data_IF_863904095974
#
_entry.id   IF_863904095974
#
_cell.length_a   1.000
_cell.length_b   1.000
_cell.length_c   1.000
_cell.angle_alpha   90.00
_cell.angle_beta   90.00
_cell.angle_gamma   90.00
#
_symmetry.space_group_name_H-M   'P 1'
#
loop_
_entity.id
_entity.type
_entity.pdbx_description
1 polymer ?
#
# COMPACT_ATOMS: atom_id res chain seq x y z
N UNK A 1 15.80 18.53 -27.65
CA UNK A 1 14.46 18.28 -26.93
C UNK A 1 14.64 17.45 -25.58
N UNK A 2 14.05 17.74 -24.42
CA UNK A 2 14.37 16.73 -23.43
C UNK A 2 13.53 15.78 -23.75
N UNK A 3 12.53 15.75 -24.37
CA UNK A 3 11.09 14.87 -24.36
C UNK A 3 11.81 13.13 -24.64
N UNK A 4 12.62 12.55 -24.38
CA UNK A 4 12.86 11.24 -24.61
C UNK A 4 14.16 10.80 -23.36
N UNK A 5 14.27 11.86 -22.58
CA UNK A 5 15.90 11.59 -21.80
C UNK A 5 15.10 10.47 -20.41
N UNK A 6 14.18 10.35 -19.98
CA UNK A 6 13.51 8.96 -19.48
C UNK A 6 12.57 8.08 -20.26
N UNK A 7 12.66 8.01 -21.21
CA UNK A 7 11.31 7.41 -22.16
C UNK A 7 12.67 5.89 -21.96
N UNK A 8 11.79 5.20 -20.97
CA UNK A 8 12.39 3.64 -21.03
C UNK A 8 12.33 3.23 -22.66
N UNK A 9 13.78 2.25 -23.02
CA UNK A 9 13.64 1.97 -24.42
C UNK A 9 13.90 2.70 -25.43
N UNK A 10 14.41 4.48 -25.19
CA UNK A 10 14.96 5.18 -25.98
C UNK A 10 16.27 4.55 -25.93
N UNK A 11 17.12 5.63 -27.02
CA UNK A 11 18.64 5.39 -27.24
C UNK A 11 19.29 6.57 -26.12
N UNK A 12 18.37 7.58 -26.00
CA UNK A 12 18.87 8.85 -24.74
C UNK A 12 18.89 7.87 -23.55
N UNK A 13 17.68 7.37 -22.92
CA UNK A 13 17.49 6.36 -21.88
C UNK A 13 18.42 5.32 -21.66
N UNK A 14 18.32 4.45 -22.38
CA UNK A 14 20.14 3.28 -22.43
C UNK A 14 21.39 4.26 -22.60
N UNK A 15 21.60 5.27 -23.09
CA UNK A 15 22.93 5.99 -22.71
C UNK A 15 23.31 6.71 -21.46
N UNK A 16 22.01 7.30 -21.06
CA UNK A 16 22.10 8.16 -19.40
C UNK A 16 22.62 6.79 -18.89
N UNK A 17 21.73 5.57 -18.68
CA UNK A 17 22.47 4.77 -17.91
C UNK A 17 23.34 3.83 -18.01
N UNK A 18 24.29 3.72 -19.02
CA UNK A 18 25.51 3.90 -19.23
C UNK A 18 26.49 4.62 -18.57
N UNK A 19 26.06 6.05 -18.48
CA UNK A 19 26.67 6.63 -18.03
C UNK A 19 26.40 7.05 -16.01
N UNK A 20 25.95 5.99 -15.78
CA UNK A 20 25.48 5.85 -14.24
C UNK A 20 24.32 6.69 -13.69
N UNK A 21 23.82 7.69 -14.53
CA UNK A 21 22.70 7.93 -14.04
C UNK A 21 21.73 7.29 -13.40
N UNK A 22 21.69 7.21 -11.76
CA UNK A 22 20.72 6.30 -11.41
C UNK A 22 20.12 7.08 -10.22
N UNK A 23 18.76 7.21 -10.64
CA UNK A 23 17.40 8.09 -10.14
C UNK A 23 17.28 6.98 -9.13
N UNK A 24 17.19 7.08 -7.67
CA UNK A 24 15.69 6.71 -6.74
C UNK A 24 14.10 7.06 -6.40
N UNK A 25 14.07 8.55 -7.41
CA UNK A 25 12.75 9.34 -7.28
C UNK A 25 12.45 8.58 -5.70
N UNK A 26 12.96 8.38 -4.60
CA UNK A 26 12.88 8.17 -3.23
C UNK A 26 13.50 9.14 -2.13
N UNK A 27 14.66 10.11 -2.47
CA UNK A 27 15.05 11.06 -2.07
C UNK A 27 15.71 12.21 -3.04
N UNK A 28 14.66 13.26 -3.24
CA UNK A 28 15.40 14.21 -3.96
C UNK A 28 16.73 14.75 -4.18
N UNK A 29 17.03 14.78 -2.78
CA UNK A 29 18.62 15.63 -1.87
C UNK A 29 19.54 14.26 -2.49
N UNK A 30 18.77 13.18 -2.71
CA UNK A 30 19.96 12.41 -2.38
C UNK A 30 20.56 12.28 -3.96
N UNK A 31 19.07 12.06 -4.88
CA UNK A 31 19.23 12.06 -6.36
C UNK A 31 20.52 13.16 -7.03
N UNK A 32 20.03 14.44 -6.60
CA UNK A 32 21.05 15.55 -6.65
C UNK A 32 22.27 15.11 -6.57
N UNK A 33 23.05 14.69 -5.27
CA UNK A 33 24.01 14.58 -4.81
C UNK A 33 24.35 13.45 -5.50
N UNK A 34 23.85 12.23 -6.53
CA UNK A 34 24.66 11.78 -7.35
C UNK A 34 24.57 11.82 -8.68
N UNK A 35 23.91 12.36 -8.72
CA UNK A 35 23.62 12.66 -10.54
C UNK A 35 24.26 14.03 -10.71
N UNK A 36 24.21 15.22 -9.63
CA UNK A 36 24.25 16.25 -9.59
C UNK A 36 23.02 17.02 -10.40
N UNK A 37 22.28 18.47 -10.17
CA UNK A 37 21.25 18.62 -10.04
C UNK A 37 21.08 19.37 -11.63
N UNK A 38 21.74 19.09 -12.91
CA UNK A 38 21.35 19.30 -13.66
C UNK A 38 20.60 18.14 -15.05
N UNK A 39 21.37 16.85 -14.29
CA UNK A 39 21.02 15.78 -14.74
C UNK A 39 19.73 15.09 -13.70
N UNK A 40 19.67 15.58 -12.81
CA UNK A 40 18.45 15.58 -11.61
C UNK A 40 17.14 16.35 -12.49
N UNK A 41 16.99 17.48 -12.72
CA UNK A 41 16.26 18.30 -12.63
C UNK A 41 15.64 17.83 -14.38
N UNK A 42 16.40 17.10 -15.46
CA UNK A 42 16.55 16.59 -16.94
C UNK A 42 15.55 15.58 -16.61
N UNK A 43 16.12 14.87 -15.33
CA UNK A 43 15.13 13.56 -15.14
C UNK A 43 13.34 13.80 -14.75
N UNK A 44 13.39 14.92 -13.98
CA UNK A 44 12.13 15.12 -13.88
C UNK A 44 11.11 15.85 -14.71
N UNK A 45 11.90 16.55 -16.02
CA UNK A 45 11.29 16.94 -16.70
C UNK A 45 10.46 16.20 -17.74
N UNK A 46 10.89 15.35 -18.41
CA UNK A 46 10.75 14.31 -18.86
C UNK A 46 9.90 12.91 -18.54
N UNK A 47 8.80 12.68 -17.71
CA UNK A 47 8.36 11.37 -17.62
C UNK A 47 7.39 11.20 -18.41
N UNK A 48 7.24 10.07 -18.82
CA UNK A 48 6.18 9.67 -19.38
C UNK A 48 5.64 9.16 -18.41
N UNK A 49 4.22 9.63 -17.97
CA UNK A 49 3.59 8.85 -16.55
C UNK A 49 2.84 7.42 -16.69
N UNK A 50 1.84 7.66 -18.15
CA UNK A 50 1.40 6.79 -18.69
C UNK A 50 1.17 7.07 -19.91
N UNK A 51 0.77 6.46 -20.91
CA UNK A 51 -0.17 6.15 -21.90
C UNK A 51 -1.27 6.64 -22.29
N UNK A 52 -1.72 7.81 -23.28
CA UNK A 52 -2.59 8.51 -23.65
C UNK A 52 -3.78 7.25 -23.64
N UNK A 53 -5.13 7.34 -23.23
CA UNK A 53 -5.78 6.21 -23.99
C UNK A 53 -6.45 6.90 -25.01
N UNK A 54 -6.79 6.21 -25.92
CA UNK A 54 -7.11 6.84 -27.40
C UNK A 54 -8.40 7.72 -27.27
N UNK A 55 -9.45 7.76 -26.82
CA UNK A 55 -10.77 8.39 -26.49
C UNK A 55 -10.43 8.89 -25.23
N UNK A 56 -9.74 9.85 -24.61
CA UNK A 56 -9.87 10.48 -23.57
C UNK A 56 -9.76 11.88 -23.87
N UNK A 57 -11.04 12.07 -23.08
CA UNK A 57 -11.50 13.36 -23.15
C UNK A 57 -12.63 13.95 -22.00
N UNK A 58 -12.87 14.57 -21.72
CA UNK A 58 -14.04 15.67 -20.32
C UNK A 58 -15.13 14.47 -20.83
N UNK A 59 -15.83 14.53 -21.73
CA UNK A 59 -16.77 13.73 -22.08
C UNK A 59 -16.64 12.37 -21.62
N UNK A 60 -15.88 11.68 -22.27
CA UNK A 60 -15.70 10.33 -21.78
C UNK A 60 -15.90 9.72 -20.17
N UNK A 61 -15.23 11.17 -19.60
CA UNK A 61 -14.75 11.23 -18.11
C UNK A 61 -16.21 11.12 -17.36
N UNK A 62 -16.90 12.38 -17.91
CA UNK A 62 -18.30 12.05 -17.52
C UNK A 62 -19.44 10.89 -17.40
N UNK A 63 -19.15 10.05 -19.01
CA UNK A 63 -19.79 9.21 -18.91
C UNK A 63 -19.49 7.83 -17.95
N UNK A 64 -17.96 8.13 -17.96
CA UNK A 64 -17.98 6.67 -16.99
C UNK A 64 -18.80 7.39 -15.50
N UNK A 65 -17.84 8.62 -15.21
CA UNK A 65 -18.71 9.19 -14.16
C UNK A 65 -20.53 8.49 -13.71
N UNK A 66 -21.21 8.48 -14.72
CA UNK A 66 -22.78 8.25 -14.83
C UNK A 66 -23.04 7.13 -15.11
N UNK A 67 -22.01 6.08 -15.80
CA UNK A 67 -21.92 4.39 -15.99
C UNK A 67 -21.45 3.96 -14.31
N UNK A 68 -20.62 4.78 -13.53
CA UNK A 68 -20.57 4.04 -12.01
C UNK A 68 -21.13 4.53 -11.26
N UNK A 69 -21.80 5.91 -11.11
CA UNK A 69 -23.06 6.25 -10.65
C UNK A 69 -23.97 5.47 -10.54
N UNK A 70 -24.49 4.51 -11.10
CA UNK A 70 -25.64 3.29 -11.86
C UNK A 70 -25.15 2.47 -10.78
N UNK A 71 -24.19 1.65 -10.97
CA UNK A 71 -23.25 1.03 -10.19
C UNK A 71 -22.91 1.16 -8.76
N UNK A 72 -22.66 1.89 -8.73
CA UNK A 72 -22.96 2.90 -6.83
C UNK A 72 -24.08 2.48 -6.90
N UNK A 73 -25.52 3.16 -7.45
CA UNK A 73 -26.85 3.02 -6.86
C UNK A 73 -27.23 1.58 -6.51
N UNK A 74 -27.06 0.88 -6.79
CA UNK A 74 -27.16 -0.76 -7.31
C UNK A 74 -26.02 -1.24 -5.70
N UNK A 75 -25.06 -1.31 -5.79
CA UNK A 75 -24.83 -1.13 -4.82
C UNK A 75 -24.93 -0.85 -3.20
N UNK A 76 -25.69 0.48 -3.13
CA UNK A 76 -26.12 1.32 -2.21
C UNK A 76 -27.72 0.41 -1.86
N UNK A 77 -28.13 -0.12 -2.59
CA UNK A 77 -29.53 -1.03 -1.86
C UNK A 77 -29.21 -1.33 -1.00
N UNK A 78 -27.89 -2.19 -0.74
CA UNK A 78 -27.59 -3.32 0.51
C UNK A 78 -26.76 -2.70 1.50
N UNK A 79 -26.16 -1.57 1.07
CA UNK A 79 -25.33 -1.21 2.43
C UNK A 79 -25.75 0.15 3.18
N UNK A 80 -25.44 -0.24 4.34
CA UNK A 80 -26.34 0.68 5.69
C UNK A 80 -25.83 1.54 6.44
N UNK A 81 -23.99 1.70 6.01
CA UNK A 81 -23.26 2.40 7.16
C UNK A 81 -22.95 3.67 6.07
N UNK A 82 -23.16 4.98 6.78
CA UNK A 82 -22.17 6.27 6.02
C UNK A 82 -20.99 5.64 6.73
N UNK A 83 -19.79 6.04 6.04
CA UNK A 83 -18.49 5.83 5.59
C UNK A 83 -17.77 6.49 6.90
N UNK A 84 -18.28 7.83 6.98
CA UNK A 84 -17.70 9.55 7.48
C UNK A 84 -18.15 9.32 8.93
N UNK A 85 -18.76 8.22 9.47
CA UNK A 85 -19.41 7.69 10.69
C UNK A 85 -18.41 6.74 11.44
N UNK A 86 -17.08 5.90 10.42
CA UNK A 86 -16.96 4.92 10.72
C UNK A 86 -15.06 5.82 10.81
N UNK A 87 -14.52 4.54 12.44
CA UNK A 87 -13.14 4.88 12.01
C UNK A 87 -12.20 3.96 11.34
N UNK A 88 -11.32 4.68 9.94
CA UNK A 88 -10.79 3.62 9.61
C UNK A 88 -9.38 3.55 9.41
N UNK A 89 -8.50 2.67 9.89
CA UNK A 89 -6.93 3.23 9.84
C UNK A 89 -6.70 1.71 8.65
N UNK A 90 -6.01 2.72 8.22
CA UNK A 90 -4.67 1.77 7.01
C UNK A 90 -3.72 2.11 7.74
N UNK A 91 -2.75 0.81 7.91
CA UNK A 91 -1.32 0.27 8.36
C UNK A 91 -0.54 -0.11 7.76
N UNK A 92 0.41 0.46 7.07
CA UNK A 92 1.32 0.16 6.31
C UNK A 92 2.76 -0.30 7.54
N UNK A 93 2.23 -1.86 7.50
CA UNK A 93 3.55 -2.25 8.59
C UNK A 93 4.79 -2.63 7.10
N UNK A 94 5.81 -2.38 7.76
CA UNK A 94 6.97 -1.58 7.37
C UNK A 94 7.49 -3.56 6.78
N UNK A 95 8.17 -3.47 5.61
CA UNK A 95 8.39 -4.83 5.19
C UNK A 95 7.50 -6.50 5.77
N UNK A 96 6.53 -6.03 6.41
CA UNK A 96 5.94 -7.11 6.46
C UNK A 96 5.35 -8.07 5.87
N UNK A 97 6.20 -9.25 6.05
CA UNK A 97 5.49 -10.84 5.46
C UNK A 97 5.36 -11.89 6.50
N UNK A 98 5.06 -12.69 5.61
CA UNK A 98 4.48 -14.14 6.43
C UNK A 98 6.19 -14.56 6.22
N UNK A 99 6.41 -15.00 7.27
CA UNK A 99 8.30 -15.82 7.24
C UNK A 99 8.08 -16.97 6.92
N UNK A 100 7.12 -18.11 6.83
CA UNK A 100 7.25 -18.78 5.88
C UNK A 100 7.27 -18.90 4.73
N UNK A 101 6.72 -18.19 4.22
CA UNK A 101 6.73 -17.67 2.72
C UNK A 101 8.56 -16.82 1.95
N UNK A 102 9.26 -17.26 3.01
CA UNK A 102 10.73 -17.21 2.19
C UNK A 102 11.19 -18.62 1.29
N UNK A 103 11.78 -18.36 0.01
CA UNK A 103 11.66 -19.13 -0.46
C UNK A 103 12.70 -20.17 0.23
N UNK A 104 12.23 -21.18 -0.04
CA UNK A 104 13.38 -22.84 0.39
C UNK A 104 13.43 -22.62 2.04
N UNK A 105 12.87 -21.55 2.59
CA UNK A 105 13.01 -21.60 4.27
C UNK A 105 12.41 -22.85 5.04
N UNK A 106 13.42 -23.59 5.61
CA UNK A 106 12.94 -24.63 6.66
C UNK A 106 13.22 -23.76 8.31
N UNK A 107 12.32 -24.34 9.09
CA UNK A 107 12.28 -24.05 10.64
C UNK A 107 13.14 -25.24 11.29
N UNK A 108 14.06 -25.17 12.21
CA UNK A 108 14.05 -25.86 13.30
C UNK A 108 12.92 -26.86 13.57
N UNK A 109 12.85 -28.03 14.00
CA UNK A 109 11.76 -28.88 14.57
C UNK A 109 11.40 -28.49 16.10
N UNK A 110 10.15 -28.15 16.50
CA UNK A 110 9.72 -27.16 17.24
C UNK A 110 9.64 -25.95 17.66
N UNK A 111 10.21 -24.96 16.39
CA UNK A 111 10.38 -23.57 16.16
C UNK A 111 8.68 -22.99 16.53
N UNK A 112 8.94 -22.28 17.26
CA UNK A 112 7.10 -21.51 17.47
C UNK A 112 7.34 -20.65 16.31
N UNK A 113 5.85 -20.24 16.13
CA UNK A 113 5.28 -19.78 14.85
C UNK A 113 5.85 -18.19 15.48
N UNK A 114 6.11 -17.60 14.46
CA UNK A 114 6.97 -15.98 14.65
C UNK A 114 5.42 -15.18 14.65
N UNK A 115 4.48 -15.34 13.79
CA UNK A 115 3.29 -14.54 13.84
C UNK A 115 1.76 -15.50 14.04
N UNK A 116 2.06 -16.07 15.27
CA UNK A 116 0.77 -16.92 15.56
C UNK A 116 -0.56 -16.21 15.98
N UNK A 117 -0.64 -15.31 16.32
CA UNK A 117 -1.85 -14.54 16.28
C UNK A 117 -2.16 -13.99 15.32
N UNK A 118 -1.37 -13.65 14.06
CA UNK A 118 -1.96 -13.25 12.58
C UNK A 118 -2.46 -14.21 12.09
N UNK A 119 -1.87 -15.41 12.11
CA UNK A 119 -2.31 -16.58 11.54
C UNK A 119 -3.63 -16.83 11.84
N UNK A 120 -3.54 -16.96 13.52
CA UNK A 120 -5.07 -17.31 13.80
C UNK A 120 -6.37 -16.46 12.91
N UNK A 121 -6.01 -15.05 12.60
CA UNK A 121 -6.82 -14.20 12.00
C UNK A 121 -7.57 -14.99 10.75
N UNK A 122 -6.88 -15.84 10.33
CA UNK A 122 -7.29 -16.67 9.05
C UNK A 122 -8.80 -16.85 9.17
N UNK A 123 -9.07 -17.60 10.32
CA UNK A 123 -10.44 -18.28 10.77
C UNK A 123 -11.66 -17.46 10.58
N UNK A 124 -11.30 -16.09 11.30
CA UNK A 124 -12.34 -15.38 11.42
C UNK A 124 -12.00 -13.78 10.99
N UNK A 125 -11.00 -13.56 10.65
CA UNK A 125 -10.42 -12.12 9.55
C UNK A 125 -10.69 -12.26 8.43
N UNK A 126 -11.11 -11.23 7.32
CA UNK A 126 -10.27 -10.70 5.72
C UNK A 126 -8.93 -10.70 6.38
N UNK A 127 -8.72 -12.04 5.29
CA UNK A 127 -6.95 -12.41 5.25
C UNK A 127 -6.52 -13.01 3.93
N UNK A 128 -5.30 -12.74 3.97
CA UNK A 128 -4.97 -12.81 2.41
C UNK A 128 -3.21 -12.71 2.70
N UNK A 129 -3.03 -12.52 0.86
CA UNK A 129 -1.38 -12.16 0.38
C UNK A 129 -1.85 -11.01 -0.41
N UNK A 130 -1.29 -9.76 -0.41
CA UNK A 130 -1.16 -8.79 -1.28
C UNK A 130 -0.05 -8.31 -2.08
N UNK A 131 -0.64 -8.44 -3.34
CA UNK A 131 0.62 -8.38 -4.55
C UNK A 131 1.27 -7.07 -4.12
N UNK A 132 2.56 -7.04 -3.65
CA UNK A 132 3.28 -5.49 -4.16
C UNK A 132 3.94 -4.98 -5.28
N UNK A 133 3.43 -4.09 -5.85
CA UNK A 133 4.68 -3.26 -6.75
C UNK A 133 5.85 -2.29 -6.50
N UNK A 134 6.57 -3.14 -5.34
CA UNK A 134 8.03 -3.04 -4.86
C UNK A 134 8.75 -3.80 -4.24
N UNK A 135 9.69 -4.26 -4.38
CA UNK A 135 10.21 -5.31 -3.61
C UNK A 135 12.03 -4.59 -2.74
N UNK A 136 12.32 -4.66 -1.72
CA UNK A 136 13.28 -4.19 -0.78
C UNK A 136 12.83 -2.34 -0.94
N UNK A 137 11.43 -2.01 -0.84
CA UNK A 137 11.12 -0.68 -1.15
C UNK A 137 10.50 -0.10 -1.92
N UNK A 138 9.80 1.17 -2.12
CA UNK A 138 8.90 1.90 -3.11
C UNK A 138 7.99 1.88 -1.84
N UNK A 139 7.94 1.99 -0.81
CA UNK A 139 6.68 2.15 0.42
C UNK A 139 5.90 2.82 0.12
N UNK A 140 6.09 4.55 -0.53
CA UNK A 140 5.62 5.40 -0.87
C UNK A 140 4.48 5.31 -1.89
N UNK A 141 4.89 3.88 -2.78
CA UNK A 141 4.01 3.73 -3.65
C UNK A 141 2.77 2.63 -3.35
N UNK A 142 3.49 2.00 -2.54
CA UNK A 142 2.25 0.98 -1.98
C UNK A 142 0.89 1.78 -1.23
N UNK A 143 1.64 2.40 -0.36
CA UNK A 143 0.69 4.23 0.37
C UNK A 143 -0.12 4.70 -0.26
N UNK A 144 0.23 5.40 -1.57
CA UNK A 144 -0.38 5.47 -2.90
C UNK A 144 -1.60 4.97 -3.45
N UNK A 145 -1.13 3.39 -3.52
CA UNK A 145 -2.13 2.42 -4.13
C UNK A 145 -3.14 2.50 -3.08
N UNK A 146 -2.61 2.64 -1.88
CA UNK A 146 -4.01 2.20 -0.70
C UNK A 146 -4.83 3.47 -0.41
N UNK A 147 -4.28 4.65 -0.33
CA UNK A 147 -4.94 5.56 -0.31
C UNK A 147 -5.55 6.36 -1.76
N UNK A 148 -5.18 6.16 -2.74
CA UNK A 148 -5.98 6.66 -3.88
C UNK A 148 -7.04 5.53 -4.73
N UNK A 149 -6.67 4.48 -4.41
CA UNK A 149 -7.03 3.04 -5.33
C UNK A 149 -6.44 2.82 -6.59
N UNK A 150 -5.34 3.62 -7.36
CA UNK A 150 -4.57 3.73 -8.10
C UNK A 150 -3.62 2.49 -8.22
N UNK A 151 -3.40 1.69 -9.50
CA UNK A 151 -2.43 0.80 -9.72
C UNK A 151 -1.06 1.18 -10.05
N UNK A 152 -0.07 1.01 -9.68
CA UNK A 152 1.19 1.07 -10.31
C UNK A 152 1.06 0.81 -11.39
N UNK A 153 1.14 -0.69 -12.01
CA UNK A 153 1.18 -1.44 -12.97
C UNK A 153 0.26 -0.60 -14.05
N UNK A 154 0.04 0.55 -13.97
CA UNK A 154 -0.86 1.51 -14.76
C UNK A 154 0.08 2.15 -15.74
N UNK A 155 1.30 2.18 -14.77
CA UNK A 155 2.35 3.80 -14.80
C UNK A 155 3.61 3.33 -15.33
N UNK A 156 4.21 4.44 -16.15
CA UNK A 156 5.92 4.02 -15.81
C UNK A 156 6.73 3.21 -14.49
N UNK A 157 7.31 2.26 -14.91
CA UNK A 157 8.06 1.90 -13.85
C UNK A 157 9.08 2.38 -13.37
N UNK A 158 9.49 3.59 -13.41
CA UNK A 158 10.20 4.72 -13.01
C UNK A 158 9.39 6.01 -11.88
N UNK A 159 8.05 5.68 -12.28
CA UNK A 159 7.01 6.66 -11.34
C UNK A 159 6.85 6.59 -10.16
N UNK A 160 7.21 7.79 -9.25
CA UNK A 160 7.07 7.66 -7.95
C UNK A 160 6.20 8.76 -7.70
N UNK A 161 4.89 8.26 -7.18
CA UNK A 161 3.73 9.09 -7.64
C UNK A 161 3.51 10.58 -6.33
N UNK A 162 4.55 10.49 -5.37
CA UNK A 162 4.60 11.25 -4.21
C UNK A 162 5.47 12.63 -4.70
N UNK A 163 6.41 11.95 -5.35
CA UNK A 163 7.27 13.02 -5.92
C UNK A 163 7.17 13.67 -7.25
N UNK A 164 5.96 13.07 -8.17
CA UNK A 164 6.17 13.18 -9.38
C UNK A 164 4.74 13.73 -10.19
N UNK A 165 3.76 12.91 -9.17
CA UNK A 165 1.96 13.64 -9.45
C UNK A 165 1.76 13.95 -8.62
N UNK A 166 1.42 13.58 -6.73
CA UNK A 166 0.76 14.81 -6.25
C UNK A 166 1.49 16.42 -6.14
N UNK A 167 2.57 17.00 -5.91
CA UNK A 167 3.13 18.15 -6.04
C UNK A 167 2.43 19.01 -7.19
N UNK A 168 2.45 18.01 -8.38
CA UNK A 168 1.55 19.11 -9.19
C UNK A 168 0.20 19.21 -8.83
N UNK A 169 -0.66 19.01 -7.81
CA UNK A 169 -1.79 19.57 -7.63
C UNK A 169 -2.11 20.41 -6.49
N UNK A 170 -3.15 21.05 -6.33
CA UNK A 170 -3.47 22.04 -5.34
C UNK A 170 -4.26 20.93 -3.81
N UNK A 171 -4.73 19.65 -4.85
CA UNK A 171 -5.51 19.23 -4.08
C UNK A 171 -5.64 17.80 -4.70
N UNK A 172 -5.56 16.65 -3.70
CA UNK A 172 -5.22 15.23 -4.82
C UNK A 172 -6.61 14.55 -3.78
N UNK A 173 -7.13 13.85 -4.44
CA UNK A 173 -8.15 13.08 -3.46
C UNK A 173 -7.41 11.74 -3.19
N UNK A 174 -7.71 11.75 -1.82
CA UNK A 174 -7.14 10.12 -1.16
C UNK A 174 -9.12 9.42 -0.66
N UNK A 175 -9.15 8.77 0.00
CA UNK A 175 -9.51 7.97 0.83
C UNK A 175 -10.14 8.68 2.05
N UNK A 176 -9.11 9.33 2.41
CA UNK A 176 -9.24 9.95 3.85
C UNK A 176 -10.32 11.27 3.08
N UNK A 177 -10.55 11.94 2.28
CA UNK A 177 -11.45 12.83 1.91
C UNK A 177 -12.76 12.36 1.96
N UNK A 178 -13.30 11.33 2.39
CA UNK A 178 -14.85 10.89 2.69
C UNK A 178 -15.12 10.69 4.04
N UNK A 179 -13.79 11.37 5.07
CA UNK A 179 -14.49 11.43 6.67
C UNK A 179 -13.70 12.82 6.99
N UNK A 180 -14.72 13.16 7.69
CA UNK A 180 -14.83 14.91 8.36
C UNK A 180 -13.66 14.77 8.95
N UNK A 181 -12.38 14.01 9.20
CA UNK A 181 -11.49 14.29 9.91
C UNK A 181 -10.11 13.08 9.74
N UNK A 182 -9.21 13.49 8.96
CA UNK A 182 -8.04 12.45 8.02
C UNK A 182 -6.24 12.71 9.26
N UNK A 183 -6.29 11.65 9.58
CA UNK A 183 -4.77 11.94 10.12
C UNK A 183 -3.48 11.10 9.27
N UNK A 184 -2.02 11.28 9.81
CA UNK A 184 -1.32 9.98 9.82
C UNK A 184 -0.31 10.10 10.42
N UNK A 185 0.13 9.03 11.06
CA UNK A 185 0.91 8.98 12.11
C UNK A 185 2.39 8.22 11.57
N UNK A 186 3.56 8.60 11.41
CA UNK A 186 5.02 7.77 10.96
C UNK A 186 5.78 8.49 12.51
N UNK A 187 6.03 7.44 13.49
CA UNK A 187 6.84 7.54 14.21
C UNK A 187 8.35 7.15 14.25
N UNK A 188 9.16 8.19 12.57
CA UNK A 188 9.87 8.47 11.55
C UNK A 188 10.22 9.76 11.59
N UNK A 189 11.10 9.86 10.79
CA UNK A 189 11.38 11.27 9.69
C UNK A 189 10.38 11.42 8.95
N UNK A 190 9.47 12.37 8.82
CA UNK A 190 8.31 12.92 8.04
C UNK A 190 9.15 13.15 6.74
N UNK A 191 10.17 13.39 6.19
CA UNK A 191 10.66 14.75 4.79
C UNK A 191 10.37 13.46 4.33
N UNK A 192 10.68 11.53 4.01
CA UNK A 192 10.88 10.96 2.77
C UNK A 192 9.64 11.26 2.30
N UNK A 193 9.49 10.88 0.72
CA UNK A 193 8.87 10.56 -0.14
C UNK A 193 8.00 12.04 -0.07
N UNK A 194 8.38 13.40 0.22
CA UNK A 194 7.97 14.57 0.33
C UNK A 194 6.35 14.32 1.00
N UNK A 195 6.18 13.50 2.05
CA UNK A 195 5.28 13.06 2.69
C UNK A 195 4.59 14.58 3.58
N UNK A 196 5.08 15.39 4.18
CA UNK A 196 4.81 16.55 4.94
C UNK A 196 4.03 17.28 4.02
N UNK A 197 4.34 17.50 2.49
CA UNK A 197 4.14 18.43 1.68
C UNK A 197 2.76 18.01 1.20
N UNK A 198 3.12 16.28 0.52
CA UNK A 198 1.90 15.58 -0.05
C UNK A 198 0.70 15.89 1.13
N UNK A 199 0.41 15.44 2.39
CA UNK A 199 -0.26 15.17 3.19
C UNK A 199 -1.78 16.39 3.58
N UNK A 200 -0.21 17.64 3.12
CA UNK A 200 -1.32 18.97 2.91
C UNK A 200 -2.41 18.93 1.49
N UNK A 201 -1.40 18.06 0.38
CA UNK A 201 -2.52 18.39 -0.53
C UNK A 201 -3.37 16.98 -0.44
N UNK A 202 -3.29 15.80 0.45
CA UNK A 202 -4.39 15.15 0.52
C UNK A 202 -5.62 15.61 1.90
N UNK A 203 -4.96 16.96 1.89
CA UNK A 203 -5.99 17.42 3.50
C UNK A 203 -5.94 16.91 4.54
N UNK A 204 -4.66 15.94 4.76
CA UNK A 204 -4.94 15.67 6.15
C UNK A 204 -5.16 16.94 7.37
N UNK A 205 -5.97 16.99 8.67
CA UNK A 205 -5.99 17.27 9.32
C UNK A 205 -4.51 17.58 10.49
N UNK A 206 -3.82 16.16 10.32
CA UNK A 206 -2.61 16.14 11.42
C UNK A 206 -1.78 14.86 10.81
N UNK A 207 -0.53 15.29 10.98
CA UNK A 207 0.52 14.37 10.66
C UNK A 207 1.64 14.45 11.78
N UNK A 208 1.71 13.39 12.63
CA UNK A 208 2.70 12.91 13.51
C UNK A 208 4.19 12.19 12.95
N UNK A 209 4.57 12.65 13.32
CA UNK A 209 6.33 12.26 13.04
C UNK A 209 7.37 13.13 14.04
N UNK A 210 8.21 12.46 14.00
CA UNK A 210 9.75 12.91 14.65
C UNK A 210 10.05 14.32 14.07
N UNK A 211 10.00 15.11 15.08
CA UNK A 211 10.27 16.21 14.83
C UNK A 211 8.94 17.40 14.15
N UNK A 212 7.96 16.79 14.90
CA UNK A 212 7.03 18.01 14.42
C UNK A 212 6.20 18.37 15.58
N UNK A 213 5.31 19.13 15.10
CA UNK A 213 4.46 19.97 16.36
C UNK A 213 3.91 19.04 17.32
N UNK A 214 3.60 17.95 16.80
CA UNK A 214 2.79 16.72 17.28
C UNK A 214 3.82 15.57 18.35
N UNK A 215 3.82 15.62 20.10
CA UNK A 215 5.00 14.65 20.28
C UNK A 215 4.57 13.00 20.15
N UNK A 216 5.37 12.14 19.11
CA UNK A 216 5.19 11.18 19.75
C UNK A 216 5.43 10.47 20.68
N UNK A 217 4.25 9.13 21.68
CA UNK A 217 4.80 8.97 22.68
C UNK A 217 4.65 7.40 22.97
N UNK A 218 5.14 7.15 23.92
CA UNK A 218 5.57 5.98 24.59
C UNK A 218 6.17 4.95 23.42
N UNK A 219 7.50 6.21 22.99
CA UNK A 219 8.49 6.10 22.14
C UNK A 219 9.34 4.35 22.75
N UNK A 220 9.43 3.25 22.32
CA UNK A 220 10.00 2.25 22.58
C UNK A 220 10.70 1.50 21.28
N UNK A 221 11.46 1.77 21.43
CA UNK A 221 12.84 0.72 20.62
C UNK A 221 13.10 -0.96 21.66
N UNK A 222 13.27 -1.72 20.10
CA UNK A 222 13.50 -2.96 20.82
C UNK A 222 15.10 -3.42 20.69
N UNK A 223 15.66 -4.01 21.11
CA UNK A 223 16.91 -4.18 21.51
C UNK A 223 17.85 -2.69 21.26
N UNK A 224 18.63 -2.93 20.43
CA UNK A 224 19.68 -2.12 20.10
C UNK A 224 19.19 -1.38 18.87
N UNK A 225 18.20 -1.99 18.06
CA UNK A 225 17.63 -0.89 17.13
C UNK A 225 16.93 0.32 17.28
N UNK A 226 17.42 1.54 16.14
CA UNK A 226 17.55 2.48 16.10
C UNK A 226 15.58 2.75 15.54
N UNK A 227 15.20 1.95 15.42
CA UNK A 227 13.51 2.32 15.52
C UNK A 227 13.06 2.74 16.61
N UNK A 228 11.96 3.14 16.26
CA UNK A 228 10.64 3.07 16.83
C UNK A 228 9.90 1.99 16.67
N UNK A 229 9.54 0.49 17.43
CA UNK A 229 8.54 -0.48 17.58
C UNK A 229 7.32 0.05 16.91
N UNK A 230 7.02 -1.30 16.86
CA UNK A 230 5.09 -1.30 16.42
C UNK A 230 4.32 -0.65 17.47
N UNK A 231 4.46 -1.27 18.67
CA UNK A 231 4.61 -0.79 19.87
C UNK A 231 3.87 0.20 19.73
N UNK A 232 5.49 1.26 19.44
CA UNK A 232 4.79 2.42 19.63
C UNK A 232 3.97 3.12 18.71
N UNK A 233 4.37 2.80 17.05
CA UNK A 233 2.63 3.00 16.16
C UNK A 233 2.02 2.96 16.63
N UNK A 234 1.58 1.83 17.18
CA UNK A 234 0.15 1.38 17.82
C UNK A 234 -0.71 2.37 18.65
N UNK A 235 0.06 2.56 19.89
CA UNK A 235 0.17 3.15 20.75
C UNK A 235 -0.45 4.99 20.64
N UNK A 236 0.20 5.38 19.34
CA UNK A 236 -0.07 6.66 18.73
C UNK A 236 -1.53 6.54 18.07
N UNK A 237 -1.58 5.09 17.05
CA UNK A 237 -2.85 5.53 16.81
C UNK A 237 -3.91 5.08 17.23
N UNK A 238 -3.79 4.44 18.61
CA UNK A 238 -4.46 4.27 19.99
C UNK A 238 -5.21 5.72 20.56
N UNK A 239 -3.84 6.89 20.71
CA UNK A 239 -3.82 7.96 20.90
C UNK A 239 -5.04 8.70 20.14
N UNK A 240 -4.96 8.40 18.95
CA UNK A 240 -5.58 9.26 17.53
C UNK A 240 -7.08 8.84 17.56
N UNK A 241 -7.24 7.71 17.66
CA UNK A 241 -8.42 7.31 17.98
C UNK A 241 -9.51 7.90 18.97
N UNK A 242 -8.71 7.51 20.46
CA UNK A 242 -9.30 8.62 21.55
C UNK A 242 -9.54 10.48 21.83
N UNK A 243 -8.55 10.65 20.32
CA UNK A 243 -8.48 12.28 20.29
C UNK A 243 -10.16 12.62 19.87
N UNK A 244 -10.93 11.92 19.38
CA UNK A 244 -12.32 12.09 18.91
C UNK A 244 -12.95 10.96 18.76
N UNK A 245 -14.54 11.76 19.23
CA UNK A 245 -15.65 11.18 19.38
C UNK A 245 -16.13 10.54 18.56
N UNK A 246 -16.28 11.22 16.87
CA UNK A 246 -16.86 11.01 15.86
C UNK A 246 -16.09 10.13 14.67
N UNK A 247 -16.13 9.82 13.36
CA UNK A 247 -15.50 8.80 12.48
C UNK A 247 -14.57 9.54 12.61
N UNK A 248 -13.44 8.76 11.52
CA UNK A 248 -12.02 9.48 11.22
C UNK A 248 -11.06 8.93 10.63
N UNK A 249 -10.46 9.12 9.51
CA UNK A 249 -9.50 8.34 8.75
C UNK A 249 -8.20 8.28 9.48
N UNK A 250 -7.34 7.13 9.69
CA UNK A 250 -5.89 7.20 9.97
C UNK A 250 -4.88 6.47 9.26
N UNK A 251 -4.06 7.00 9.09
CA UNK A 251 -3.19 6.29 8.06
C UNK A 251 -1.98 5.79 8.90
N UNK A 252 -1.41 5.07 9.45
CA UNK A 252 -0.59 4.71 10.51
C UNK A 252 0.46 4.09 9.37
N UNK A 253 1.87 4.14 9.20
CA UNK A 253 2.95 3.92 8.53
C UNK A 253 4.25 3.69 9.90
N UNK A 254 4.48 2.06 10.10
CA UNK A 254 5.54 1.36 11.08
C UNK A 254 6.77 1.91 10.09
N UNK A 255 8.16 1.40 11.45
CA UNK A 255 9.46 1.42 10.62
C UNK A 255 10.16 -0.05 11.12
N UNK A 256 9.82 -0.36 12.10
CA UNK A 256 10.29 -1.53 12.65
C UNK A 256 11.17 -1.93 12.75
N UNK A 257 10.34 -2.80 10.99
CA UNK A 257 11.03 -4.33 10.25
C UNK A 257 11.78 -3.26 8.86
N UNK A 258 12.26 -2.03 9.13
CA UNK A 258 12.68 -1.42 8.06
C UNK A 258 14.79 -2.21 8.28
N UNK A 259 14.78 -2.09 7.08
CA UNK A 259 16.54 -2.37 6.43
C UNK A 259 17.48 -1.60 8.03
N UNK A 260 18.67 -1.57 7.80
CA UNK A 260 19.53 -2.73 8.31
C UNK A 260 19.01 -3.74 8.93
N UNK A 261 19.02 -5.25 8.74
CA UNK A 261 18.83 -5.97 9.61
C UNK A 261 20.11 -6.30 10.63
N UNK A 262 20.66 -5.51 11.59
CA UNK A 262 21.95 -5.80 12.08
C UNK A 262 21.93 -6.66 13.55
N UNK A 263 21.43 -7.65 13.48
CA UNK A 263 21.35 -8.33 14.66
C UNK A 263 20.90 -7.94 15.88
N UNK A 264 20.12 -6.67 15.70
CA UNK A 264 19.98 -5.95 16.95
C UNK A 264 19.13 -6.49 18.01
N UNK A 265 18.77 -7.83 17.80
CA UNK A 265 17.95 -8.76 19.06
C UNK A 265 18.72 -9.38 19.81
N UNK A 266 19.37 -9.12 20.93
CA UNK A 266 20.30 -9.53 22.16
C UNK A 266 19.88 -11.02 22.27
N UNK A 267 18.55 -11.28 22.11
CA UNK A 267 17.62 -12.51 22.99
C UNK A 267 16.77 -13.13 21.45
N UNK A 268 17.46 -13.14 20.61
CA UNK A 268 16.89 -13.64 19.53
C UNK A 268 16.73 -15.03 19.90
N UNK A 269 15.53 -15.34 19.45
CA UNK A 269 14.95 -17.02 19.80
C UNK A 269 14.88 -17.27 18.54
N UNK A 270 14.86 -17.11 17.44
CA UNK A 270 15.19 -17.47 15.94
C UNK A 270 16.38 -17.80 15.41
N UNK A 271 17.48 -17.03 16.34
CA UNK A 271 18.85 -17.13 15.45
C UNK A 271 19.33 -19.11 16.03
N UNK A 272 19.61 -19.30 15.02
CA UNK A 272 19.92 -20.73 14.61
C UNK A 272 19.05 -21.65 14.43
N UNK A 273 17.53 -21.25 14.11
CA UNK A 273 16.46 -21.95 14.02
C UNK A 273 16.10 -21.90 12.53
N UNK A 274 17.09 -21.62 11.86
CA UNK A 274 16.56 -21.28 10.32
C UNK A 274 17.55 -21.91 9.28
N UNK A 275 17.40 -22.84 8.19
CA UNK A 275 17.82 -23.41 7.37
C UNK A 275 17.12 -23.15 5.95
N UNK A 276 18.31 -23.77 4.60
CA UNK A 276 17.31 -23.95 3.18
C UNK A 276 18.12 -23.04 2.41
N UNK A 277 18.53 -23.15 1.13
CA UNK A 277 19.20 -22.80 0.42
C UNK A 277 19.79 -21.63 0.02
N UNK A 278 18.68 -20.52 0.51
CA UNK A 278 18.61 -19.32 0.21
C UNK A 278 19.29 -18.72 1.84
N UNK A 279 19.71 -19.81 2.42
CA UNK A 279 20.15 -19.21 3.56
C UNK A 279 21.54 -19.98 4.24
N UNK A 280 22.00 -20.38 3.26
CA UNK A 280 23.22 -21.11 3.19
C UNK A 280 24.86 -20.04 3.49
N UNK A 281 24.60 -18.97 3.55
CA UNK A 281 25.15 -17.76 3.70
C UNK A 281 24.63 -17.49 5.36
N UNK A 282 25.80 -17.66 5.49
CA UNK A 282 26.02 -16.86 7.48
C UNK A 282 25.30 -15.82 7.45
N UNK A 283 25.51 -14.61 6.54
CA UNK A 283 25.10 -13.34 6.63
C UNK A 283 23.70 -13.09 6.66
N UNK A 284 23.11 -13.64 5.46
CA UNK A 284 21.85 -13.83 5.01
C UNK A 284 21.49 -14.48 6.41
N UNK A 285 21.52 -15.62 6.69
CA UNK A 285 21.06 -15.88 7.62
C UNK A 285 20.69 -15.20 9.20
N UNK A 286 21.92 -14.48 9.34
CA UNK A 286 21.65 -13.83 10.53
C UNK A 286 20.72 -12.60 10.24
N UNK A 287 20.72 -11.95 9.39
CA UNK A 287 19.63 -10.90 8.60
C UNK A 287 18.37 -11.69 8.96
N UNK A 288 18.03 -12.74 8.17
CA UNK A 288 16.62 -13.41 8.33
C UNK A 288 16.04 -13.85 9.68
N UNK A 289 17.07 -14.25 10.55
CA UNK A 289 16.79 -14.53 11.80
C UNK A 289 16.30 -13.47 12.66
N UNK A 290 16.90 -11.92 12.53
CA UNK A 290 16.72 -10.72 13.11
C UNK A 290 15.33 -10.04 12.57
N UNK A 291 15.17 -10.29 11.41
CA UNK A 291 13.80 -9.86 10.32
C UNK A 291 12.64 -10.79 11.56
N UNK A 292 12.91 -11.82 11.22
CA UNK A 292 11.63 -13.00 11.50
C UNK A 292 11.80 -12.87 13.02
N UNK A 293 12.59 -12.21 13.89
CA UNK A 293 12.42 -11.83 15.23
C UNK A 293 11.95 -10.40 15.44
N UNK A 294 11.81 -9.73 14.76
CA UNK A 294 10.73 -8.40 14.53
C UNK A 294 9.45 -8.30 14.01
N UNK A 295 9.52 -9.51 13.78
CA UNK A 295 7.69 -10.05 12.90
C UNK A 295 7.25 -10.67 13.86
N UNK A 296 7.77 -11.43 14.86
CA UNK A 296 7.02 -11.70 16.02
C UNK A 296 7.05 -10.49 17.34
N UNK A 297 7.82 -9.44 16.61
CA UNK A 297 7.29 -8.54 17.88
C UNK A 297 6.34 -7.48 17.37
N UNK A 298 5.85 -7.31 15.56
CA UNK A 298 4.82 -7.06 15.22
C UNK A 298 4.18 -8.09 15.49
N UNK A 299 3.70 -9.08 15.70
CA UNK A 299 2.38 -9.82 16.11
C UNK A 299 2.18 -10.08 16.98
N UNK A 300 2.95 -9.68 18.41
CA UNK A 300 2.60 -9.17 19.84
C UNK A 300 2.17 -8.01 19.71
N UNK A 301 2.58 -6.45 19.26
CA UNK A 301 1.98 -5.58 19.07
C UNK A 301 0.71 -5.19 18.18
N UNK A 302 0.38 -6.11 17.42
CA UNK A 302 -1.25 -6.40 16.60
C UNK A 302 -1.75 -7.29 17.75
N UNK A 303 -1.41 -8.09 18.36
CA UNK A 303 -2.19 -8.63 19.23
C UNK A 303 -2.86 -7.87 20.36
N UNK A 304 -1.60 -6.99 21.01
CA UNK A 304 -2.47 -5.71 21.97
C UNK A 304 -3.20 -4.83 21.47
N UNK A 305 -2.65 -4.43 19.97
CA UNK A 305 -3.58 -3.29 19.76
C UNK A 305 -5.56 -3.85 19.27
N UNK A 306 -5.45 -5.34 18.58
CA UNK A 306 -6.34 -5.53 18.59
C UNK A 306 -7.53 -5.70 19.82
N UNK A 307 -6.73 -6.32 21.03
CA UNK A 307 -7.55 -6.46 21.87
C UNK A 307 -8.13 -5.11 22.53
N UNK A 308 -7.03 -3.84 22.24
CA UNK A 308 -7.68 -2.43 22.43
C UNK A 308 -8.35 -2.04 22.05
N UNK A 309 -8.44 -2.18 20.59
CA UNK A 309 -9.25 -1.74 19.57
C UNK A 309 -11.08 -2.30 19.93
N UNK A 310 -10.95 -3.60 20.26
CA UNK A 310 -12.17 -4.03 21.08
C UNK A 310 -12.96 -3.77 22.39
N UNK A 311 -12.27 -3.09 22.54
CA UNK A 311 -12.80 -2.52 23.97
C UNK A 311 -13.52 -1.58 23.77
N UNK A 312 -13.24 -0.93 22.62
CA UNK A 312 -13.70 0.63 22.67
C UNK A 312 -15.22 0.67 21.64
N UNK A 313 -16.17 1.32 22.42
CA UNK A 313 -17.22 1.36 21.58
C UNK A 313 -17.55 2.24 20.58
N UNK A 314 -16.72 2.37 19.31
CA UNK A 314 -16.83 3.14 18.06
C UNK A 314 -16.58 1.63 17.41
N UNK A 315 -17.40 2.00 16.20
CA UNK A 315 -16.71 1.42 14.87
C UNK A 315 -15.50 1.50 14.04
N UNK A 316 -14.36 0.61 14.22
CA UNK A 316 -13.31 0.77 14.25
C UNK A 316 -12.92 -0.66 13.08
N UNK A 317 -12.56 -0.30 11.91
CA UNK A 317 -11.76 -1.20 11.16
C UNK A 317 -9.89 -0.98 10.65
N UNK A 318 -9.36 -1.88 10.49
CA UNK A 318 -8.10 -2.30 10.60
C UNK A 318 -7.68 -2.68 9.24
N UNK A 319 -6.96 -2.17 8.27
CA UNK A 319 -6.54 -2.60 6.77
C UNK A 319 -5.46 -2.42 7.58
N UNK A 320 -4.76 -3.38 7.94
CA UNK A 320 -2.95 -4.17 7.88
C UNK A 320 -2.88 -4.54 6.92
N UNK A 321 -1.44 -4.50 6.10
CA UNK A 321 -0.77 -4.59 4.86
C UNK A 321 0.93 -4.39 5.46
N UNK A 322 1.71 -5.56 4.71
CA UNK A 322 2.94 -4.80 4.38
C UNK A 322 3.03 -4.82 2.88
N UNK A 323 4.22 -3.74 3.22
CA UNK A 323 4.12 -2.58 1.66
C UNK A 323 4.86 -3.45 0.82
N UNK A 324 6.01 -4.72 1.23
CA UNK A 324 7.44 -5.22 0.03
C UNK A 324 7.63 -6.13 1.02
N UNK A 325 8.79 -7.08 0.30
CA UNK A 325 9.48 -7.44 1.00
C UNK A 325 10.68 -7.40 1.39
N UNK A 326 10.98 -8.04 2.69
CA UNK A 326 12.56 -7.55 3.26
C UNK A 326 13.85 -7.14 1.99
N UNK A 327 14.55 -6.56 1.84
CA UNK A 327 15.95 -7.06 1.40
C UNK A 327 16.57 -7.21 1.80
N UNK A 328 16.67 -8.43 2.27
CA UNK A 328 17.88 -9.51 2.88
C UNK A 328 17.76 -10.39 1.12
N UNK A 329 16.61 -10.99 0.75
CA UNK A 329 17.50 -11.81 -0.64
C UNK A 329 18.00 -10.68 -1.68
N UNK A 330 18.84 -11.31 -2.19
CA UNK A 330 18.89 -10.78 -3.58
C UNK A 330 17.82 -10.75 -4.16
N UNK A 331 17.82 -9.44 -5.31
CA UNK A 331 17.02 -8.89 -6.25
C UNK A 331 16.80 -10.21 -7.59
N UNK A 332 18.11 -10.68 -7.79
CA UNK A 332 18.25 -12.38 -8.87
C UNK A 332 16.99 -12.85 -8.70
N UNK A 333 16.78 -13.24 -7.22
CA UNK A 333 15.50 -14.71 -6.81
C UNK A 333 14.08 -14.28 -7.13
N UNK A 334 13.81 -12.60 -7.80
CA UNK A 334 12.50 -12.26 -7.98
C UNK A 334 12.39 -12.90 -9.48
N UNK A 335 13.07 -13.38 -10.22
CA UNK A 335 13.10 -14.07 -11.57
C UNK A 335 12.79 -15.37 -11.08
N UNK A 336 12.95 -15.63 -10.23
CA UNK A 336 12.93 -17.26 -9.77
C UNK A 336 11.35 -17.35 -9.20
N UNK A 337 10.92 -16.62 -8.24
CA UNK A 337 10.09 -16.30 -7.28
C UNK A 337 8.74 -15.34 -7.26
N UNK A 338 8.47 -14.81 -8.53
CA UNK A 338 7.97 -13.89 -8.88
C UNK A 338 6.60 -13.18 -8.33
N UNK A 339 5.80 -14.26 -8.35
CA UNK A 339 4.94 -13.80 -7.15
C UNK A 339 4.75 -13.66 -5.59
N UNK A 340 6.18 -15.18 -5.45
CA UNK A 340 6.21 -15.29 -3.87
C UNK A 340 6.76 -13.96 -3.17
N UNK A 341 7.88 -13.63 -3.88
CA UNK A 341 8.79 -12.42 -3.47
C UNK A 341 7.90 -11.26 -3.58
N UNK A 342 6.40 -11.32 -4.30
CA UNK A 342 6.62 -9.72 -4.13
C UNK A 342 4.53 -9.58 -3.50
N UNK A 343 4.79 -10.61 -2.67
CA UNK A 343 3.37 -10.96 -1.69
C UNK A 343 3.32 -11.17 -0.44
N UNK A 344 3.03 -10.12 0.44
CA UNK A 344 3.08 -9.62 1.45
C UNK A 344 1.77 -10.37 2.51
N UNK A 345 1.85 -10.11 3.62
CA UNK A 345 0.44 -10.29 4.42
C UNK A 345 -0.35 -9.07 4.47
N UNK A 346 -1.46 -9.44 4.23
CA UNK A 346 -2.83 -8.45 4.99
C UNK A 346 -3.74 -9.30 6.05
N UNK A 347 -4.35 -8.28 6.25
CA UNK A 347 -6.02 -8.76 7.32
C UNK A 347 -6.87 -7.54 7.50
N UNK A 348 -7.73 -7.56 7.42
CA UNK A 348 -8.81 -6.10 7.25
C UNK A 348 -9.56 -6.68 8.87
N UNK A 349 -10.01 -6.42 9.99
CA UNK A 349 -10.45 -6.59 11.51
C UNK A 349 -11.07 -5.14 11.39
N UNK A 350 -12.06 -5.90 11.60
CA UNK A 350 -13.27 -4.94 12.19
C UNK A 350 -13.91 -5.30 13.68
N UNK A 351 -13.42 -4.35 14.66
CA UNK A 351 -13.80 -4.36 16.02
C UNK A 351 -14.89 -5.35 16.36
N UNK A 352 -14.90 -5.06 17.61
CA UNK A 352 -16.46 -5.98 18.35
C UNK A 352 -17.27 -5.08 18.07
N UNK A 353 -17.44 -3.89 18.23
CA UNK A 353 -18.17 -2.55 18.44
C UNK A 353 -19.13 -2.82 16.74
N UNK A 354 -18.05 -2.55 15.98
CA UNK A 354 -18.30 -2.47 14.28
C UNK A 354 -18.74 -3.47 14.03
N UNK A 355 -18.22 -4.75 14.36
CA UNK A 355 -19.44 -6.19 13.74
C UNK A 355 -20.76 -5.97 14.29
N UNK A 356 -21.17 -5.63 15.83
CA UNK A 356 -22.30 -4.90 16.29
C UNK A 356 -23.34 -4.29 15.21
N UNK A 357 -22.53 -3.16 14.48
CA UNK A 357 -23.32 -2.19 14.23
C UNK A 357 -22.96 -2.56 12.48
N UNK A 358 -23.18 -3.55 11.82
CA UNK A 358 -23.38 -3.82 10.31
C UNK A 358 -22.10 -3.92 9.57
N UNK A 359 -20.78 -3.98 9.80
CA UNK A 359 -19.77 -4.56 9.73
C UNK A 359 -19.79 -6.08 9.70
N UNK A 360 -19.22 -6.42 8.67
CA UNK A 360 -18.75 -8.21 8.13
C UNK A 360 -17.19 -8.15 9.21
N UNK A 361 -17.32 -9.68 9.76
CA UNK A 361 -16.60 -10.20 10.24
C UNK A 361 -14.91 -10.85 9.34
N UNK A 362 -15.57 -11.16 8.39
CA UNK A 362 -14.58 -11.58 7.20
C UNK A 362 -15.44 -11.75 6.17
N UNK A 363 -14.72 -11.10 4.76
CA UNK A 363 -15.02 -11.46 3.51
C UNK A 363 -14.65 -12.65 3.14
N UNK A 364 -15.17 -12.99 1.87
CA UNK A 364 -15.17 -14.62 1.81
C UNK A 364 -14.82 -14.91 0.35
N UNK A 365 -14.95 -13.88 -0.16
CA UNK A 365 -14.80 -13.94 -2.00
C UNK A 365 -13.51 -12.95 -1.94
N UNK A 366 -12.49 -13.44 -3.00
CA UNK A 366 -11.52 -12.72 -3.91
C UNK A 366 -10.96 -12.18 -2.93
N UNK A 367 -10.24 -12.80 -1.79
CA UNK A 367 -9.40 -12.56 -0.51
C UNK A 367 -8.13 -13.30 -0.26
N UNK A 368 -7.95 -14.00 -1.11
CA UNK A 368 -6.40 -15.14 -1.40
C UNK A 368 -5.49 -14.10 -1.67
N UNK A 369 -5.56 -13.38 -2.74
CA UNK A 369 -4.53 -12.79 -3.55
C UNK A 369 -5.15 -11.28 -4.27
N UNK A 370 -4.80 -10.22 -3.30
CA UNK A 370 -5.33 -9.19 -3.50
C UNK A 370 -3.97 -8.15 -4.19
N UNK A 371 -3.98 -6.85 -5.01
CA UNK A 371 -3.40 -5.60 -4.79
C UNK A 371 -3.98 -4.89 -3.84
N UNK A 372 -2.44 -3.88 -3.68
CA UNK A 372 -2.82 -2.44 -2.54
C UNK A 372 -3.96 -1.70 -2.77
N UNK A 373 -3.93 -1.43 -4.35
CA UNK A 373 -5.29 -0.84 -4.66
C UNK A 373 -6.59 -1.07 -4.62
N UNK A 374 -6.86 -2.71 -3.62
CA UNK A 374 -8.19 -3.08 -3.81
C UNK A 374 -8.70 -2.79 -2.29
N UNK A 375 -8.16 -2.00 -1.43
CA UNK A 375 -8.37 -2.06 -0.12
C UNK A 375 -9.07 -0.94 0.07
N UNK A 376 -9.12 0.08 -0.95
CA UNK A 376 -10.73 0.90 -0.81
C UNK A 376 -12.02 0.16 -0.69
N UNK A 377 -11.82 -0.67 -1.83
CA UNK A 377 -13.05 -1.26 -1.83
C UNK A 377 -13.30 -2.48 -1.12
N UNK A 378 -12.53 -2.99 -0.50
CA UNK A 378 -13.02 -4.33 0.16
C UNK A 378 -12.72 -3.92 1.66
N UNK A 379 -12.48 -2.59 2.06
CA UNK A 379 -13.16 -1.77 3.48
C UNK A 379 -14.57 -1.48 3.60
N UNK A 380 -14.89 -0.65 2.56
CA UNK A 380 -16.21 -0.18 2.14
C UNK A 380 -16.65 -1.98 2.32
N UNK A 381 -16.62 -2.81 1.38
CA UNK A 381 -17.58 -3.63 1.70
C UNK A 381 -17.69 -4.15 3.03
N UNK A 382 -16.74 -4.66 4.07
CA UNK A 382 -16.46 -5.57 5.00
C UNK A 382 -17.12 -3.89 6.26
N UNK A 383 -16.84 -2.84 5.78
CA UNK A 383 -17.80 -1.94 6.99
C UNK A 383 -19.42 -1.42 6.43
N UNK A 384 -19.45 -2.28 5.31
CA UNK A 384 -21.07 -1.86 5.21
C UNK A 384 -21.38 -0.80 4.65
N UNK A 385 -20.13 0.15 3.92
CA UNK A 385 -20.44 1.74 3.97
C UNK A 385 -20.72 1.50 2.37
N UNK A 386 -21.29 3.01 2.21
CA UNK A 386 -22.19 2.96 0.47
C UNK A 386 -20.80 3.86 -0.14
N UNK A 387 -20.98 3.63 -1.09
CA UNK A 387 -19.78 3.81 -2.29
C UNK A 387 -20.11 5.53 -3.38
N UNK A 388 -19.64 5.70 -3.22
CA UNK A 388 -19.54 7.18 -4.84
C UNK A 388 -18.95 6.20 -6.18
N UNK A 389 -19.15 6.64 -6.94
CA UNK A 389 -19.35 6.28 -8.43
C UNK A 389 -17.57 5.89 -8.40
N UNK A 390 -16.88 6.32 -8.45
CA UNK A 390 -15.43 6.09 -8.03
C UNK A 390 -15.15 4.66 -7.06
N UNK A 391 -15.48 4.72 -6.02
CA UNK A 391 -15.25 3.25 -5.15
C UNK A 391 -16.24 2.22 -5.81
N UNK A 392 -17.24 2.22 -6.63
CA UNK A 392 -18.11 1.64 -7.49
C UNK A 392 -17.36 1.44 -8.77
N UNK A 393 -16.19 1.95 -9.21
CA UNK A 393 -15.51 1.49 -10.07
C UNK A 393 -14.22 0.32 -9.49
N UNK A 394 -13.69 1.11 -8.50
CA UNK A 394 -12.95 0.04 -7.36
C UNK A 394 -12.92 -1.14 -7.20
N UNK A 395 -14.47 -1.22 -6.67
CA UNK A 395 -15.38 -2.42 -6.22
C UNK A 395 -15.62 -3.27 -7.27
N UNK A 396 -15.92 -2.82 -8.38
CA UNK A 396 -15.95 -3.74 -9.49
C UNK A 396 -14.78 -4.08 -10.43
N UNK A 397 -13.40 -3.62 -9.96
CA UNK A 397 -12.15 -3.84 -10.85
C UNK A 397 -11.91 -5.27 -9.81
N UNK A 398 -11.65 -4.70 -8.21
CA UNK A 398 -11.43 -5.63 -7.21
C UNK A 398 -12.55 -7.33 -7.46
N UNK A 399 -13.73 -7.34 -7.62
CA UNK A 399 -14.48 -8.21 -7.80
C UNK A 399 -14.53 -9.26 -9.51
N UNK A 400 -14.40 -8.04 -10.45
CA UNK A 400 -14.20 -9.24 -11.41
C UNK A 400 -12.76 -9.16 -12.45
N UNK A 401 -11.83 -8.16 -11.83
CA UNK A 401 -10.35 -8.75 -12.39
C UNK A 401 -9.79 -9.47 -11.15
N UNK A 402 -8.89 -9.88 -12.08
CA UNK A 402 -7.75 -11.07 -11.20
C UNK A 402 -7.33 -10.12 -10.43
N UNK A 403 -6.42 -10.47 -9.63
CA UNK A 403 -5.70 -9.22 -8.78
C UNK A 403 -4.37 -8.92 -9.65
N UNK A 404 -3.92 -7.49 -9.77
CA UNK A 404 -3.00 -7.06 -10.65
C UNK A 404 -2.20 -5.86 -10.27
N UNK A 405 -0.92 -6.11 -10.84
CA UNK A 405 -0.12 -4.81 -10.25
C UNK A 405 0.71 -4.83 -11.25
N UNK A 406 1.98 -4.38 -11.01
CA UNK A 406 3.39 -4.45 -11.98
C UNK A 406 3.85 -5.42 -12.53
N UNK A 407 4.11 -5.31 -14.16
CA UNK A 407 4.64 -6.77 -14.40
C UNK A 407 6.41 -7.35 -13.38
N UNK A 408 6.35 -8.27 -12.79
CA UNK A 408 7.30 -8.71 -12.76
C UNK A 408 8.60 -9.69 -13.82
N UNK A 409 7.97 -9.60 -14.76
CA UNK A 409 9.06 -10.40 -15.71
C UNK A 409 9.55 -9.10 -17.13
N UNK A 410 9.03 -8.11 -17.11
CA UNK A 410 9.62 -6.70 -18.12
C UNK A 410 8.47 -5.65 -17.89
N UNK A 411 9.50 -4.74 -18.14
CA UNK A 411 8.95 -3.28 -18.03
C UNK A 411 7.66 -2.69 -18.54
N UNK A 412 7.22 -3.45 -18.91
CA UNK A 412 5.06 -2.95 -19.87
C UNK A 412 4.54 -3.79 -19.10
N UNK A 413 3.24 -3.96 -19.24
CA UNK A 413 2.19 -4.63 -19.11
C UNK A 413 1.77 -4.39 -17.21
N UNK A 414 0.86 -5.44 -16.97
CA UNK A 414 0.47 -6.11 -16.14
C UNK A 414 1.31 -7.79 -15.73
N UNK A 415 1.11 -7.82 -14.41
CA UNK A 415 1.25 -8.85 -13.91
C UNK A 415 -0.63 -9.77 -13.28
N UNK A 416 -0.83 -10.22 -13.58
CA UNK A 416 -1.92 -11.03 -13.28
C UNK A 416 -2.22 -12.15 -12.55
N UNK A 417 -3.20 -12.31 -11.10
CA UNK A 417 -2.82 -13.29 -10.23
C UNK A 417 -3.62 -14.00 -9.89
N UNK A 418 -4.34 -15.40 -10.15
CA UNK A 418 -5.75 -15.79 -9.70
C UNK A 418 -5.61 -16.17 -8.33
N UNK A 419 -7.01 -16.42 -7.78
CA UNK A 419 -6.82 -16.86 -5.73
C UNK A 419 -6.40 -18.19 -5.77
N UNK A 420 -5.56 -18.89 -6.73
CA UNK A 420 -4.61 -19.86 -6.06
C UNK A 420 -2.98 -19.19 -5.95
N UNK A 421 -3.01 -17.77 -6.64
CA UNK A 421 -1.14 -17.34 -6.87
C UNK A 421 -0.73 -18.03 -7.44
N UNK A 422 -1.41 -18.14 -8.96
CA UNK A 422 -0.73 -18.27 -10.21
C UNK A 422 -1.00 -17.35 -11.46
N UNK A 423 -0.19 -17.15 -12.02
CA UNK A 423 -0.02 -16.11 -13.02
C UNK A 423 -1.19 -16.65 -13.78
N UNK A 424 -1.89 -15.60 -14.23
CA UNK A 424 -2.43 -15.50 -15.65
C UNK A 424 -2.53 -14.48 -16.84
N UNK A 425 -2.32 -15.36 -18.16
CA UNK A 425 -1.98 -14.82 -19.07
C UNK A 425 -3.11 -13.41 -19.28
N UNK A 426 -2.87 -12.26 -19.65
CA UNK A 426 -3.37 -10.85 -20.11
C UNK A 426 -4.04 -11.42 -21.20
N UNK A 427 -4.10 -11.86 -22.17
CA UNK A 427 -4.61 -12.37 -23.10
C UNK A 427 -6.17 -13.09 -23.01
N UNK A 428 -6.07 -13.93 -22.22
CA UNK A 428 -7.54 -14.72 -21.71
C UNK A 428 -8.01 -14.14 -20.82
N UNK A 429 -8.22 -12.30 -20.63
CA UNK A 429 -9.12 -11.75 -20.15
C UNK A 429 -10.30 -11.59 -21.05
N UNK A 430 -11.19 -11.60 -20.55
CA UNK A 430 -12.76 -11.82 -21.27
C UNK A 430 -12.69 -10.08 -21.87
N UNK A 431 -13.78 -9.77 -22.93
CA UNK A 431 -14.12 -8.38 -23.71
C UNK A 431 -14.66 -7.58 -22.20
N UNK A 432 -15.34 -8.26 -21.20
CA UNK A 432 -15.25 -7.32 -20.39
C UNK A 432 -14.69 -6.99 -19.33
N UNK A 433 -13.78 -7.62 -19.08
CA UNK A 433 -13.01 -7.63 -18.12
C UNK A 433 -12.10 -6.51 -19.03
N UNK A 434 -11.45 -6.45 -19.74
CA UNK A 434 -10.93 -5.57 -21.07
C UNK A 434 -11.48 -4.40 -20.65
N UNK A 435 -13.13 -4.47 -21.01
CA UNK A 435 -13.48 -3.10 -20.98
C UNK A 435 -13.11 -2.11 -19.81
N UNK A 436 -13.21 -2.92 -18.23
CA UNK A 436 -13.48 -2.41 -17.28
C UNK A 436 -11.83 -1.87 -17.05
N UNK A 437 -11.16 -2.76 -17.40
CA UNK A 437 -9.83 -2.80 -17.02
C UNK A 437 -9.63 -0.82 -17.73
N UNK A 438 -10.10 -1.01 -19.22
CA UNK A 438 -9.77 0.51 -19.96
C UNK A 438 -9.96 1.82 -19.38
N UNK A 439 -11.43 1.26 -18.55
CA UNK A 439 -12.25 2.73 -17.96
C UNK A 439 -11.45 2.86 -16.77
N UNK A 440 -11.04 1.65 -16.07
CA UNK A 440 -9.87 1.97 -14.33
C UNK A 440 -9.10 2.69 -15.31
N UNK A 441 -8.17 2.61 -16.17
CA UNK A 441 -6.57 3.02 -17.29
C UNK A 441 -7.42 4.76 -17.37
N UNK A 442 -8.34 5.13 -17.55
CA UNK A 442 -9.02 6.06 -18.34
C UNK A 442 -9.16 7.10 -16.68
N UNK A 443 -9.77 6.80 -16.11
CA UNK A 443 -9.73 7.03 -14.76
C UNK A 443 -8.32 7.74 -14.22
N UNK A 444 -7.19 6.61 -14.24
CA UNK A 444 -5.85 6.58 -13.78
C UNK A 444 -5.33 7.77 -14.46
N UNK A 445 -5.50 7.98 -15.86
CA UNK A 445 -4.91 8.76 -16.75
C UNK A 445 -4.95 10.26 -16.49
N UNK A 446 -6.44 10.40 -16.07
CA UNK A 446 -6.89 12.10 -15.85
C UNK A 446 -6.61 12.47 -14.59
N UNK A 447 -6.08 11.66 -13.56
CA UNK A 447 -5.36 12.18 -12.19
C UNK A 447 -4.31 12.20 -12.38
N UNK A 448 -3.81 11.73 -13.21
CA UNK A 448 -2.00 11.81 -13.31
C UNK A 448 -1.24 12.32 -14.12
N UNK A 449 -1.84 12.34 -15.55
CA UNK A 449 -1.02 12.58 -16.64
C UNK A 449 -2.13 13.42 -17.29
N UNK A 450 -3.58 13.32 -17.10
CA UNK A 450 -4.05 14.07 -18.00
C UNK A 450 -4.77 15.30 -17.37
N UNK A 451 -6.11 15.83 -17.27
CA UNK A 451 -6.59 17.21 -17.13
C UNK A 451 -7.37 17.47 -15.43
N UNK A 452 -7.40 15.86 -15.30
CA UNK A 452 -8.35 16.04 -13.52
C UNK A 452 -9.54 16.20 -13.74
N UNK A 453 -10.39 15.78 -14.84
CA UNK A 453 -11.70 16.44 -15.30
C UNK A 453 -12.57 15.51 -14.00
N UNK A 454 -12.22 14.39 -13.91
CA UNK A 454 -13.24 13.76 -12.69
C UNK A 454 -12.95 14.18 -11.19
N UNK A 455 -11.78 14.97 -10.78
CA UNK A 455 -11.71 15.91 -9.89
C UNK A 455 -13.02 16.92 -9.91
N UNK A 456 -13.87 17.51 -10.70
CA UNK A 456 -14.06 18.34 -11.25
C UNK A 456 -15.86 17.97 -10.73
N UNK A 457 -15.84 17.17 -11.04
CA UNK A 457 -17.66 15.92 -11.02
C UNK A 457 -17.69 16.06 -9.27
N UNK A 458 -18.85 16.48 -9.07
CA UNK A 458 -19.36 16.41 -7.82
C UNK A 458 -19.97 15.45 -7.77
N UNK A 459 -19.32 14.60 -6.27
CA UNK A 459 -19.91 13.40 -5.65
C UNK A 459 -18.92 12.03 -6.69
N UNK A 460 -18.26 12.10 -7.15
CA UNK A 460 -17.40 11.21 -7.81
C UNK A 460 -16.03 10.84 -7.15
N UNK A 461 -15.34 11.69 -6.36
CA UNK A 461 -14.48 10.95 -4.95
C UNK A 461 -15.50 10.89 -3.60
N UNK A 462 -16.33 11.77 -3.51
CA UNK A 462 -17.02 11.95 -2.22
C UNK A 462 -18.20 11.88 -2.60
N UNK A 463 -18.82 11.35 -1.25
CA UNK A 463 -20.60 11.79 -1.29
C UNK A 463 -21.01 13.08 -1.67
N UNK A 464 -21.71 13.26 -2.44
CA UNK A 464 -22.94 14.53 -2.47
C UNK A 464 -23.28 14.68 -1.19
N UNK A 465 -22.68 16.34 -0.49
CA UNK A 465 -23.49 16.62 0.99
C UNK A 465 -24.29 17.58 0.36
#
# INVERSE_FOLDING_TARGET
TPKWFNHQGSAIYRLNRAFDNKQSFRNPERDIQVNGPILNFLNYIDLQIMDKPSNYSKSQIQKLYEKYQKVADQINKTRTNDLSKQTVIFNLSESFIDPYTFPTIKFAKGTKDPISYIHSLKKTTTYGSMLSAGYGGGTANMEWESLTGFNMGSFSTTLTPYVQVVPQYQYYPTIGANFNYSSAVHPFIGTYYSRIEDYKRFKFNKFVYLGSKYKIVDQKKLGTSSYNSDFTTYANGLRQINSRKGGQFINLIAIQNHMPYNNWYPKNYYAGKISGDLFDDGSIRTQAATYIMGTHYTDQAVKKFIKQIDKIKKPITLVFYGDHYPSIVSQSYTSKYPVQMHSTRYFIYSNKYARQHGAKAKLTSKTNYVNTSDFIAMMLEQTNSKVTAYQALLTEVHKKLPALTISYSDDTGFTLVDQKGKEVDPKTLTSSQQALLKDYEMIQYDMTAGSAHALKIKGFYTMKK
#
